data_IF_020372742269
#
_entry.id   IF_020372742269
#
_cell.length_a   1.000
_cell.length_b   1.000
_cell.length_c   1.000
_cell.angle_alpha   90.00
_cell.angle_beta   90.00
_cell.angle_gamma   90.00
#
_symmetry.space_group_name_H-M   'P 1'
#
loop_
_entity.id
_entity.type
_entity.pdbx_description
1 polymer ?
#
# COMPACT_ATOMS: atom_id res chain seq x y z
N UNK A 1 2.63 -12.77 -9.11
CA UNK A 1 1.40 -12.02 -8.05
C UNK A 1 2.30 -11.87 -6.87
N UNK A 2 2.91 -10.57 -6.63
CA UNK A 2 3.19 -9.82 -5.68
C UNK A 2 2.59 -9.29 -5.00
N UNK A 3 2.18 -9.44 -3.28
CA UNK A 3 1.02 -8.59 -2.75
C UNK A 3 2.44 -7.50 -1.75
N UNK A 4 2.10 -6.59 -1.63
CA UNK A 4 3.09 -5.60 -1.23
C UNK A 4 1.74 -4.30 -0.18
N UNK A 5 1.93 -4.35 1.28
CA UNK A 5 0.98 -3.50 1.85
C UNK A 5 1.77 -2.20 2.42
N UNK A 6 1.39 -1.40 2.36
CA UNK A 6 2.81 0.09 2.51
C UNK A 6 1.59 0.03 3.79
N UNK A 7 2.77 0.44 5.01
CA UNK A 7 1.57 0.53 5.97
C UNK A 7 3.16 0.79 7.24
N UNK A 8 2.21 2.10 7.86
CA UNK A 8 2.71 2.46 9.15
C UNK A 8 2.00 3.03 9.84
N UNK A 9 1.96 3.05 11.58
CA UNK A 9 1.06 3.15 11.93
C UNK A 9 0.40 5.07 12.73
N UNK A 10 2.08 5.68 12.17
CA UNK A 10 1.90 6.89 12.03
C UNK A 10 0.78 7.65 11.33
N UNK A 11 0.38 8.65 11.15
CA UNK A 11 -0.30 9.31 9.98
C UNK A 11 0.41 10.28 9.63
N UNK A 12 -0.11 10.30 8.22
CA UNK A 12 0.92 12.19 7.57
C UNK A 12 2.29 11.23 7.10
N UNK A 13 2.70 10.16 7.32
CA UNK A 13 4.10 9.58 6.83
C UNK A 13 3.66 9.19 5.39
N UNK A 14 2.79 9.46 4.42
CA UNK A 14 3.15 9.30 3.11
C UNK A 14 2.51 8.29 2.37
N UNK A 15 1.77 7.46 3.62
CA UNK A 15 1.09 5.61 2.99
C UNK A 15 0.14 6.01 1.91
N UNK A 16 -0.35 6.05 1.99
CA UNK A 16 -1.40 6.64 0.69
C UNK A 16 -0.64 7.19 -0.37
N UNK A 17 0.25 8.44 -0.39
CA UNK A 17 0.93 8.71 -1.55
C UNK A 17 1.90 7.77 -2.05
N UNK A 18 2.34 7.01 -1.28
CA UNK A 18 3.46 5.85 -1.62
C UNK A 18 2.38 4.26 -2.50
N UNK A 19 1.66 4.21 -1.40
CA UNK A 19 0.89 3.36 -2.31
C UNK A 19 0.35 3.47 -3.54
N UNK A 20 -0.75 4.72 -4.02
CA UNK A 20 -0.91 5.38 -5.24
C UNK A 20 0.34 5.36 -6.21
N UNK A 21 1.64 6.48 -6.07
CA UNK A 21 2.14 6.40 -6.77
C UNK A 21 3.32 5.58 -6.86
N UNK A 22 3.49 4.48 -6.29
CA UNK A 22 4.35 2.94 -6.52
C UNK A 22 3.66 1.95 -7.52
N UNK A 23 1.58 1.54 -7.45
CA UNK A 23 1.27 1.14 -8.26
C UNK A 23 0.93 1.92 -9.77
N UNK A 24 0.98 3.27 -9.55
CA UNK A 24 1.30 3.75 -10.79
C UNK A 24 2.50 4.10 -11.52
N UNK A 25 3.25 4.27 -10.84
CA UNK A 25 4.80 3.46 -11.59
C UNK A 25 4.83 2.09 -11.94
N UNK A 26 4.78 1.46 -11.23
CA UNK A 26 5.10 0.05 -11.38
C UNK A 26 3.72 -0.41 -12.85
N UNK A 27 2.57 0.29 -13.32
CA UNK A 27 1.73 0.13 -14.00
C UNK A 27 2.54 1.00 -15.25
N UNK A 28 2.96 2.34 -15.31
CA UNK A 28 3.82 2.77 -15.74
C UNK A 28 5.02 1.81 -16.56
N UNK A 29 5.81 0.78 -15.81
CA UNK A 29 6.16 0.51 -16.28
C UNK A 29 5.90 -1.15 -16.73
N UNK A 30 5.05 -1.20 -17.42
CA UNK A 30 4.40 -2.66 -17.53
C UNK A 30 4.09 -3.64 -16.98
N UNK A 31 3.76 -3.68 -15.44
CA UNK A 31 3.29 -4.16 -14.96
C UNK A 31 2.55 -4.34 -14.38
N UNK A 32 1.08 -5.34 -14.70
CA UNK A 32 0.00 -5.56 -14.14
C UNK A 32 -0.38 -5.03 -12.66
N UNK A 33 -0.96 -4.39 -12.28
CA UNK A 33 -0.94 -3.87 -10.99
C UNK A 33 -2.47 -3.09 -10.52
N UNK A 34 -2.54 -3.78 -9.31
CA UNK A 34 -3.90 -3.48 -8.56
C UNK A 34 -3.69 -3.41 -7.48
N UNK A 35 -3.89 -1.82 -7.21
CA UNK A 35 -4.23 -0.95 -6.08
C UNK A 35 -5.45 -1.36 -4.80
N UNK A 36 -5.45 -2.08 -3.77
CA UNK A 36 -5.98 -2.21 -2.82
C UNK A 36 -6.49 -1.30 -1.71
N UNK A 37 -7.66 -0.31 -1.98
CA UNK A 37 -7.82 0.80 -1.09
C UNK A 37 -8.09 0.53 0.25
N UNK A 38 -7.65 -0.37 1.40
CA UNK A 38 -8.03 -0.25 2.66
C UNK A 38 -8.59 0.68 3.87
N UNK A 39 -8.55 1.68 3.41
CA UNK A 39 -8.39 3.06 4.32
C UNK A 39 -9.93 3.74 3.92
N UNK A 40 -11.00 3.44 5.31
CA UNK A 40 -12.39 4.70 4.93
C UNK A 40 -12.19 5.77 4.98
N UNK A 41 -10.80 6.43 4.96
CA UNK A 41 -10.94 7.82 4.35
C UNK A 41 -10.78 7.73 2.80
N UNK A 42 -10.49 6.58 2.00
CA UNK A 42 -10.62 6.66 0.76
C UNK A 42 -9.74 7.63 -0.22
N UNK A 43 -8.70 7.99 0.20
CA UNK A 43 -7.83 8.63 -0.42
C UNK A 43 -7.17 8.09 -1.21
N UNK A 44 -6.37 6.77 -1.43
CA UNK A 44 -6.31 6.15 -2.55
C UNK A 44 -6.99 6.12 -3.86
N UNK A 45 -8.40 6.02 -3.27
CA UNK A 45 -9.37 5.80 -4.63
C UNK A 45 -9.22 7.09 -5.11
N UNK A 46 -9.75 8.21 -4.32
CA UNK A 46 -9.25 9.62 -5.35
C UNK A 46 -8.43 9.82 -5.65
N UNK A 47 -7.03 9.18 -5.31
CA UNK A 47 -5.72 9.70 -5.62
C UNK A 47 -5.15 9.45 -7.07
N UNK A 48 -5.94 8.42 -7.52
CA UNK A 48 -6.44 7.77 -9.14
C UNK A 48 -7.21 8.38 -9.46
N UNK A 49 -8.07 8.77 -9.02
CA UNK A 49 -9.27 9.40 -10.04
C UNK A 49 -10.63 9.43 -10.19
N UNK A 50 -10.57 8.04 -9.04
CA UNK A 50 -11.85 7.35 -9.02
C UNK A 50 -12.98 8.17 -8.28
N UNK A 51 -14.04 8.54 -8.91
CA UNK A 51 -15.39 9.33 -7.92
C UNK A 51 -15.52 8.69 -6.63
N UNK A 52 -15.33 8.62 -5.51
CA UNK A 52 -15.65 8.06 -4.15
C UNK A 52 -17.50 7.97 -4.27
N UNK A 53 -17.67 8.71 -4.83
CA UNK A 53 -19.59 8.61 -4.75
C UNK A 53 -20.06 7.97 -6.07
N UNK A 54 -19.03 7.79 -6.89
CA UNK A 54 -19.70 6.81 -8.12
C UNK A 54 -19.21 5.62 -8.19
N UNK A 55 -19.04 4.69 -6.62
CA UNK A 55 -18.59 3.52 -7.00
C UNK A 55 -19.34 2.25 -6.61
N UNK A 56 -19.77 1.47 -7.59
CA UNK A 56 -21.03 0.63 -7.46
C UNK A 56 -20.70 -0.46 -6.16
N UNK A 57 -19.52 -1.17 -6.28
CA UNK A 57 -18.80 -2.14 -5.18
C UNK A 57 -17.55 -1.50 -4.74
N UNK A 58 -17.05 -1.62 -3.40
CA UNK A 58 -16.45 -1.31 -3.18
C UNK A 58 -15.58 -2.28 -2.44
N UNK A 59 -14.31 -2.59 -1.85
CA UNK A 59 -14.05 -3.71 -0.97
C UNK A 59 -14.64 -3.80 0.64
N UNK A 60 -15.61 -3.06 1.09
CA UNK A 60 -15.67 -2.92 2.26
C UNK A 60 -17.50 -3.94 2.00
N UNK A 61 -17.86 -3.90 0.94
CA UNK A 61 -19.14 -4.97 0.51
C UNK A 61 -19.08 -5.72 -0.19
N UNK A 62 -17.85 -6.46 -0.53
CA UNK A 62 -16.98 -7.81 -0.66
C UNK A 62 -16.30 -8.26 0.57
N UNK A 63 -16.13 -7.78 1.53
CA UNK A 63 -15.88 -8.38 2.52
C UNK A 63 -16.69 -8.35 3.62
N UNK A 64 -17.93 -7.82 3.34
CA UNK A 64 -19.06 -7.99 4.34
C UNK A 64 -20.01 -8.94 4.15
N UNK A 65 -19.79 -9.38 2.81
CA UNK A 65 -20.37 -10.51 1.91
C UNK A 65 -20.32 -11.87 3.14
N UNK A 66 -22.12 -11.93 3.01
CA UNK A 66 -22.02 -13.55 3.47
C UNK A 66 -21.24 -14.58 2.75
N UNK A 67 -21.56 -16.18 2.78
CA UNK A 67 -21.64 -17.20 2.88
C UNK A 67 -22.51 -17.16 2.19
N UNK A 68 -22.32 -17.79 1.21
CA UNK A 68 -23.44 -17.67 -0.35
C UNK A 68 -23.56 -16.83 -1.52
N UNK A 69 -23.44 -15.34 -1.19
CA UNK A 69 -23.37 -13.91 -1.71
C UNK A 69 -22.24 -14.27 -2.98
N UNK A 70 -22.73 -14.44 -3.74
CA UNK A 70 -21.92 -14.37 -5.12
C UNK A 70 -20.81 -13.20 -5.60
N UNK A 71 -20.74 -12.75 -4.73
CA UNK A 71 -19.83 -11.44 -4.45
C UNK A 71 -18.39 -11.81 -4.12
N UNK A 72 -17.82 -11.17 -5.02
CA UNK A 72 -15.76 -12.09 -4.81
C UNK A 72 -15.25 -10.10 -5.25
N UNK A 73 -13.77 -10.12 -4.72
CA UNK A 73 -13.27 -9.14 -5.34
C UNK A 73 -13.20 -8.59 -6.86
N UNK A 74 -13.19 -9.87 -7.71
CA UNK A 74 -13.23 -9.00 -9.34
C UNK A 74 -14.26 -8.29 -9.46
N UNK A 75 -15.49 -8.29 -8.97
CA UNK A 75 -16.58 -7.30 -8.74
C UNK A 75 -16.37 -6.38 -8.92
N UNK A 76 -15.01 -5.92 -7.64
CA UNK A 76 -15.19 -4.40 -7.20
C UNK A 76 -13.77 -3.89 -7.91
N UNK A 77 -13.56 -4.57 -9.22
CA UNK A 77 -12.64 -4.05 -9.85
C UNK A 77 -12.81 -3.28 -10.76
N UNK A 78 -12.24 -1.40 -10.77
CA UNK A 78 -12.60 -0.12 -11.60
C UNK A 78 -11.14 -0.12 -11.81
N UNK A 79 -11.32 0.37 -13.67
CA UNK A 79 -10.02 0.27 -14.33
C UNK A 79 -9.42 1.53 -14.43
N UNK A 80 -8.27 2.02 -14.09
CA UNK A 80 -7.86 3.49 -14.02
C UNK A 80 -8.25 3.95 -15.31
N UNK A 81 -8.62 5.28 -15.38
CA UNK A 81 -8.53 6.26 -16.76
C UNK A 81 -6.94 6.43 -16.89
N UNK A 82 -6.12 6.40 -16.39
CA UNK A 82 -5.21 7.33 -16.45
C UNK A 82 -3.91 5.90 -16.94
N UNK A 83 -3.54 5.14 -16.60
CA UNK A 83 -3.03 3.64 -16.98
C UNK A 83 -3.84 2.66 -17.15
N UNK A 84 -2.89 2.15 -18.97
CA UNK A 84 -3.47 0.48 -18.85
C UNK A 84 -3.00 -0.48 -17.83
N UNK A 85 -2.23 -1.04 -17.36
CA UNK A 85 -2.37 -1.57 -16.41
C UNK A 85 -2.58 -1.72 -15.07
N UNK A 86 -3.06 -0.66 -14.35
CA UNK A 86 -3.72 -0.45 -13.15
C UNK A 86 -5.15 -0.22 -13.24
N UNK A 87 -5.41 -1.30 -12.50
CA UNK A 87 -6.63 -1.15 -11.85
C UNK A 87 -6.81 -1.14 -10.21
N UNK A 88 -7.62 -0.66 -9.58
CA UNK A 88 -8.41 -0.43 -7.93
C UNK A 88 -9.36 -0.93 -7.52
N UNK A 89 -9.69 -1.43 -6.36
CA UNK A 89 -10.38 -2.06 -5.63
C UNK A 89 -10.52 -1.02 -4.70
N UNK A 90 -11.42 0.08 -4.92
CA UNK A 90 -12.08 1.32 -3.88
C UNK A 90 -12.65 0.60 -3.06
N UNK A 91 -12.07 1.94 -2.21
CA UNK A 91 -12.49 1.75 -0.14
C UNK A 91 -13.86 1.97 0.12
N UNK A 92 -14.53 1.82 0.94
CA UNK A 92 -15.93 2.69 1.70
C UNK A 92 -15.72 3.17 2.51
N UNK A 93 -16.44 3.88 2.85
CA UNK A 93 -16.72 4.92 4.52
C UNK A 93 -17.20 3.73 5.48
N UNK A 94 -17.61 2.86 4.74
CA UNK A 94 -18.31 1.87 5.80
C UNK A 94 -17.10 0.70 6.62
N UNK A 95 -15.87 1.09 6.13
CA UNK A 95 -15.00 0.09 6.24
C UNK A 95 -14.45 0.85 7.98
N UNK A 96 -15.13 1.91 8.28
CA UNK A 96 -14.59 2.40 9.83
C UNK A 96 -15.43 1.67 11.08
N UNK A 97 -16.98 0.69 10.24
CA UNK A 97 -17.36 -0.22 11.05
C UNK A 97 -16.94 -1.51 11.02
N UNK A 98 -16.25 -1.83 10.39
CA UNK A 98 -15.88 -3.27 10.10
C UNK A 98 -14.84 -4.62 11.50
N UNK A 99 -14.66 -3.37 12.33
CA UNK A 99 -13.66 -4.17 13.34
C UNK A 99 -15.30 -4.31 14.42
N UNK A 100 -16.13 -3.69 14.30
CA UNK A 100 -16.96 -4.23 15.34
C UNK A 100 -17.98 -5.29 14.67
N UNK A 101 -18.16 -5.34 13.20
CA UNK A 101 -19.00 -6.41 12.51
C UNK A 101 -18.20 -7.99 12.80
N UNK A 102 -17.08 -7.42 12.30
CA UNK A 102 -16.06 -8.50 12.83
C UNK A 102 -15.79 -9.14 14.11
N UNK A 103 -16.34 -8.46 14.94
CA UNK A 103 -15.81 -8.89 16.43
C UNK A 103 -16.06 -10.20 17.20
N UNK A 104 -16.97 -10.76 16.28
CA UNK A 104 -17.82 -12.10 16.37
C UNK A 104 -17.65 -13.11 15.80
N UNK A 105 -16.90 -12.35 14.46
CA UNK A 105 -16.61 -13.48 13.23
C UNK A 105 -15.21 -14.66 13.20
N UNK A 106 -15.45 -15.73 13.37
CA UNK A 106 -14.40 -16.86 13.39
C UNK A 106 -13.87 -16.42 11.66
N UNK A 107 -12.69 -16.97 12.66
CA UNK A 107 -11.42 -16.71 11.10
C UNK A 107 -11.39 -15.16 10.83
N UNK A 108 -12.06 -13.95 11.67
CA UNK A 108 -11.63 -12.95 10.89
C UNK A 108 -10.17 -12.00 10.54
N UNK A 109 -9.11 -12.52 11.20
CA UNK A 109 -7.94 -12.17 10.87
C UNK A 109 -7.57 -12.82 9.01
N UNK A 110 -8.56 -13.61 8.53
CA UNK A 110 -8.19 -14.10 6.95
C UNK A 110 -9.39 -13.95 6.47
N UNK A 111 -10.18 -13.09 6.52
CA UNK A 111 -11.14 -12.87 5.25
C UNK A 111 -10.50 -12.23 3.94
N UNK A 112 -9.55 -11.06 4.38
CA UNK A 112 -9.04 -10.38 2.93
C UNK A 112 -8.25 -11.71 2.28
N UNK A 113 -7.49 -12.35 3.01
CA UNK A 113 -6.56 -13.78 2.30
C UNK A 113 -7.84 -14.06 1.15
N UNK A 114 -8.99 -15.10 1.70
CA UNK A 114 -9.76 -15.48 1.10
C UNK A 114 -10.33 -15.03 -0.50
N UNK A 115 -10.87 -13.90 -0.28
CA UNK A 115 -11.37 -12.91 -1.18
C UNK A 115 -10.21 -12.90 -2.43
N UNK A 116 -8.39 -12.45 -2.10
CA UNK A 116 -7.74 -12.08 -2.65
C UNK A 116 -7.22 -13.59 -3.76
N UNK A 117 -7.84 -14.72 -3.09
CA UNK A 117 -7.24 -15.89 -3.76
C UNK A 117 -8.35 -15.80 -5.26
N UNK A 118 -9.52 -15.33 -5.76
CA UNK A 118 -9.81 -14.94 -6.27
C UNK A 118 -9.11 -14.50 -7.69
N UNK A 119 -8.25 -13.67 -7.35
CA UNK A 119 -7.15 -13.14 -7.98
C UNK A 119 -6.65 -14.05 -8.90
N UNK A 120 -6.11 -15.37 -8.48
CA UNK A 120 -5.62 -16.24 -8.74
C UNK A 120 -6.31 -17.31 -9.83
N UNK A 121 -7.48 -17.02 -9.95
CA UNK A 121 -8.13 -17.83 -10.92
C UNK A 121 -8.27 -16.72 -12.29
N UNK A 122 -7.68 -15.79 -11.79
CA UNK A 122 -7.57 -14.91 -13.73
C UNK A 122 -6.97 -15.95 -15.07
N UNK A 123 -7.55 -15.70 -15.88
CA UNK A 123 -6.49 -16.13 -16.98
C UNK A 123 -4.71 -15.48 -17.27
N UNK A 124 -4.10 -15.99 -17.71
CA UNK A 124 -2.58 -15.92 -17.27
C UNK A 124 -2.42 -14.40 -17.77
N UNK A 125 -3.06 -13.80 -18.99
CA UNK A 125 -2.82 -12.20 -19.51
C UNK A 125 -3.41 -11.82 -18.60
N UNK A 126 -4.10 -11.69 -17.66
CA UNK A 126 -5.10 -11.08 -16.80
C UNK A 126 -4.72 -11.12 -15.24
N UNK A 127 -3.51 -11.94 -15.07
CA UNK A 127 -3.39 -11.93 -13.85
C UNK A 127 -2.18 -10.66 -13.82
N UNK A 128 -2.40 -10.24 -12.36
CA UNK A 128 -1.62 -9.11 -11.78
C UNK A 128 -0.27 -9.67 -11.53
N UNK A 129 0.67 -8.81 -11.80
CA UNK A 129 2.17 -9.21 -10.78
C UNK A 129 2.38 -8.93 -9.91
N UNK A 130 1.30 -7.40 -9.30
CA UNK A 130 1.88 -6.44 -8.34
C UNK A 130 0.50 -6.32 -7.93
N UNK A 131 -0.35 -6.41 -6.26
CA UNK A 131 -0.45 -6.40 -5.16
C UNK A 131 0.04 -5.26 -4.52
N UNK A 132 -0.59 -3.72 -4.68
CA UNK A 132 -0.72 -2.63 -3.79
C UNK A 132 -1.48 -2.39 -2.82
N UNK A 133 -1.34 -2.62 -1.25
CA UNK A 133 -2.54 -2.29 -0.69
C UNK A 133 -1.99 -1.03 0.49
N UNK A 134 -3.12 -0.29 0.03
CA UNK A 134 -2.42 0.91 1.12
C UNK A 134 -3.62 0.66 2.44
N UNK A 135 -2.95 0.71 3.69
CA UNK A 135 -3.19 0.86 5.00
C UNK A 135 -4.06 1.86 5.79
N UNK A 136 -4.93 1.49 6.68
CA UNK A 136 -5.20 2.72 7.89
C UNK A 136 -4.33 2.71 8.60
N UNK A 137 -4.44 4.28 9.36
CA UNK A 137 -3.17 4.47 10.18
C UNK A 137 -3.65 3.55 11.94
N UNK A 138 -4.40 3.07 12.12
CA UNK A 138 -4.79 2.21 13.35
C UNK A 138 -4.03 1.22 13.14
N UNK A 139 -3.95 -0.03 14.05
CA UNK A 139 -3.42 -1.28 14.05
C UNK A 139 -4.93 -2.14 14.38
N UNK A 140 -5.51 -2.19 13.68
CA UNK A 140 -7.24 -2.81 14.18
C UNK A 140 -6.98 -4.22 13.21
N UNK A 141 -7.95 -4.76 13.59
CA UNK A 141 -8.14 -6.12 12.55
C UNK A 141 -8.39 -5.71 10.83
N UNK A 142 -8.33 -5.00 10.34
CA UNK A 142 -8.12 -4.50 8.89
C UNK A 142 -6.69 -4.65 8.54
N UNK A 143 -5.90 -4.04 9.57
CA UNK A 143 -4.49 -4.58 9.67
C UNK A 143 -3.71 -5.63 9.52
N UNK A 144 -4.54 -5.88 10.72
CA UNK A 144 -4.07 -7.47 10.82
C UNK A 144 -4.40 -8.65 9.68
N UNK A 145 -5.51 -8.37 8.37
CA UNK A 145 -6.07 -9.25 7.23
C UNK A 145 -4.83 -8.43 6.51
N UNK A 146 -4.52 -7.17 6.50
CA UNK A 146 -3.59 -6.63 5.36
C UNK A 146 -2.27 -7.64 5.45
N UNK A 147 -1.89 -7.44 6.74
CA UNK A 147 -0.17 -8.41 6.86
C UNK A 147 -0.98 -9.84 6.76
N UNK A 148 -1.83 -10.79 7.12
CA UNK A 148 -2.02 -12.02 7.04
C UNK A 148 -2.23 -11.91 5.57
N UNK A 149 -2.54 -11.55 4.90
CA UNK A 149 -2.89 -11.50 3.10
C UNK A 149 -1.19 -11.15 2.30
N UNK A 150 -0.51 -10.50 2.94
CA UNK A 150 0.97 -9.69 2.00
C UNK A 150 1.90 -10.70 2.26
N UNK A 151 2.49 -10.44 0.89
CA UNK A 151 4.02 -11.02 0.77
C UNK A 151 4.85 -9.72 1.78
N UNK A 152 4.95 -8.96 1.93
CA UNK A 152 5.84 -7.87 2.29
C UNK A 152 5.53 -6.75 2.46
N UNK A 153 5.52 -5.89 3.15
CA UNK A 153 5.90 -4.77 4.07
C UNK A 153 6.56 -3.89 3.57
N UNK A 154 5.97 -2.63 2.83
CA UNK A 154 6.35 -1.46 2.56
C UNK A 154 6.36 -0.64 3.77
N UNK A 155 7.52 0.19 4.54
CA UNK A 155 7.35 1.04 5.47
C UNK A 155 7.62 2.13 5.31
N UNK A 156 6.62 3.22 5.07
CA UNK A 156 7.06 4.60 4.99
C UNK A 156 7.58 5.31 6.13
N UNK A 157 8.59 6.26 6.34
CA UNK A 157 9.65 6.42 7.38
C UNK A 157 9.53 8.53 7.19
N UNK A 158 8.69 9.03 7.65
CA UNK A 158 8.81 10.50 7.33
C UNK A 158 10.06 10.48 8.57
N UNK A 159 11.18 11.61 7.57
CA UNK A 159 12.45 11.77 8.11
C UNK A 159 12.21 13.24 9.46
N UNK A 160 11.50 12.69 10.42
CA UNK A 160 11.42 14.14 11.14
C UNK A 160 11.76 13.54 12.69
N UNK A 161 11.52 13.89 13.61
CA UNK A 161 12.37 13.92 15.42
C UNK A 161 11.86 12.52 15.63
N UNK A 162 10.69 12.59 15.62
CA UNK A 162 9.87 11.47 15.76
C UNK A 162 9.37 10.36 14.98
N UNK A 163 10.28 9.77 14.07
CA UNK A 163 10.65 9.12 12.88
C UNK A 163 9.96 7.41 13.72
N UNK A 164 11.19 7.16 14.57
CA UNK A 164 10.79 5.96 15.29
C UNK A 164 9.97 5.64 15.95
N UNK A 165 9.36 6.53 16.57
CA UNK A 165 7.86 6.81 17.83
C UNK A 165 6.94 5.39 17.22
N UNK A 166 7.24 4.49 17.75
CA UNK A 166 5.58 3.81 17.38
C UNK A 166 6.24 2.34 16.57
N UNK A 167 7.39 2.62 15.98
CA UNK A 167 8.00 1.47 15.02
C UNK A 167 8.20 0.28 15.84
N UNK A 168 8.68 0.43 17.61
CA UNK A 168 8.70 -1.11 17.83
C UNK A 168 7.18 -1.49 17.79
N UNK A 169 5.97 -0.91 18.41
CA UNK A 169 5.19 -1.67 18.40
C UNK A 169 4.82 -2.30 16.94
N UNK A 170 5.08 -1.23 15.67
CA UNK A 170 4.91 -1.95 14.43
C UNK A 170 5.27 -3.15 14.79
N UNK A 171 6.79 -3.20 14.67
CA UNK A 171 7.57 -4.62 14.50
C UNK A 171 7.41 -5.55 15.26
N UNK A 172 6.67 -5.39 16.47
CA UNK A 172 5.88 -6.53 17.19
C UNK A 172 4.88 -6.86 16.91
N UNK A 173 3.88 -6.31 16.15
CA UNK A 173 2.61 -6.38 15.17
C UNK A 173 3.11 -7.49 14.39
N UNK A 174 4.06 -7.39 13.60
CA UNK A 174 4.36 -7.97 12.40
C UNK A 174 4.77 -9.08 12.75
N UNK A 175 5.94 -9.31 13.84
CA UNK A 175 6.09 -10.57 14.62
C UNK A 175 5.57 -11.69 14.95
N UNK A 176 4.26 -11.45 15.58
CA UNK A 176 2.91 -11.61 15.70
C UNK A 176 2.64 -11.89 15.45
N UNK A 177 1.81 -11.42 14.12
CA UNK A 177 1.33 -11.83 12.82
C UNK A 177 2.34 -12.93 11.95
N UNK A 178 3.99 -13.15 11.84
CA UNK A 178 4.41 -13.74 11.44
C UNK A 178 4.60 -15.19 11.93
N UNK A 179 4.66 -15.02 13.44
CA UNK A 179 4.40 -16.68 14.05
C UNK A 179 3.11 -16.87 13.99
N UNK A 180 1.89 -16.80 13.90
CA UNK A 180 0.38 -17.01 13.71
C UNK A 180 -0.17 -17.38 12.59
N UNK A 181 -0.50 -16.14 12.31
CA UNK A 181 -0.73 -15.84 10.83
C UNK A 181 -0.47 -15.62 9.32
N UNK A 182 0.96 -15.55 9.20
CA UNK A 182 1.56 -15.79 7.80
C UNK A 182 2.98 -15.90 8.01
N UNK A 183 3.61 -16.39 8.25
CA UNK A 183 5.17 -17.12 8.08
C UNK A 183 5.99 -16.60 7.37
N UNK A 184 5.42 -16.57 6.11
CA UNK A 184 6.76 -16.12 5.38
C UNK A 184 6.46 -14.49 4.44
N UNK A 185 5.26 -13.36 5.86
CA UNK A 185 5.34 -12.33 5.53
C UNK A 185 6.91 -11.77 5.83
N UNK A 186 7.10 -10.84 5.13
CA UNK A 186 8.59 -10.45 4.78
C UNK A 186 8.75 -8.95 5.11
N UNK A 187 9.55 -8.11 5.71
CA UNK A 187 9.90 -6.82 5.17
C UNK A 187 10.17 -6.37 3.61
N UNK A 188 9.76 -6.07 3.00
CA UNK A 188 10.16 -5.41 1.26
C UNK A 188 10.90 -4.31 1.57
N UNK A 189 10.88 -3.47 2.58
CA UNK A 189 11.86 -2.41 3.17
C UNK A 189 11.48 -1.33 3.47
N UNK A 190 12.17 -0.45 3.71
CA UNK A 190 12.09 0.89 4.40
C UNK A 190 12.15 2.16 3.70
N UNK A 191 10.98 2.91 3.55
CA UNK A 191 11.10 4.36 2.47
C UNK A 191 11.55 5.10 3.11
N UNK A 192 12.31 5.97 3.39
CA UNK A 192 12.57 7.45 3.85
C UNK A 192 11.32 8.63 3.20
N UNK A 193 10.96 9.11 3.62
CA UNK A 193 10.25 9.94 2.87
C UNK A 193 9.65 11.47 3.90
N UNK A 194 9.31 12.28 2.59
CA UNK A 194 9.07 14.16 2.99
C UNK A 194 11.19 14.15 3.72
N UNK A 195 12.09 13.72 2.81
CA UNK A 195 13.03 13.83 3.18
C UNK A 195 13.66 15.39 2.81
N UNK A 196 14.67 16.21 3.09
CA UNK A 196 14.95 17.53 2.85
C UNK A 196 16.54 17.32 3.48
N UNK A 197 17.23 17.30 2.42
CA UNK A 197 19.04 17.31 1.94
C UNK A 197 19.13 18.63 3.43
N UNK A 198 18.87 19.47 3.19
CA UNK A 198 19.18 20.85 3.86
C UNK A 198 19.31 20.69 5.08
N UNK A 199 17.90 19.95 5.44
CA UNK A 199 17.72 19.73 6.77
C UNK A 199 19.02 18.57 7.87
N UNK A 200 19.74 19.24 8.51
CA UNK A 200 20.39 17.97 9.35
C UNK A 200 19.84 17.20 10.28
N UNK A 201 18.60 17.03 10.69
CA UNK A 201 17.16 16.39 11.10
C UNK A 201 17.61 15.54 10.25
N UNK A 202 17.21 15.55 8.70
CA UNK A 202 15.96 14.15 8.03
C UNK A 202 17.32 13.56 7.51
N UNK A 203 19.19 14.55 7.69
CA UNK A 203 19.79 13.50 7.62
C UNK A 203 20.47 12.43 9.05
N UNK A 204 20.40 12.89 10.14
CA UNK A 204 20.29 12.34 11.41
C UNK A 204 19.03 11.13 11.10
N UNK A 205 18.34 11.23 11.06
CA UNK A 205 17.03 10.52 11.31
C UNK A 205 17.49 9.27 10.16
N UNK A 206 17.77 9.61 8.61
CA UNK A 206 18.03 8.92 7.57
C UNK A 206 19.12 7.99 8.11
N UNK A 207 19.79 8.28 9.03
CA UNK A 207 21.44 7.54 9.26
C UNK A 207 21.04 6.44 10.60
N UNK A 208 20.16 6.88 11.13
CA UNK A 208 19.49 6.23 12.79
C UNK A 208 18.65 5.41 11.49
N UNK A 209 17.61 5.20 10.81
CA UNK A 209 16.90 4.10 10.17
C UNK A 209 17.90 3.12 9.85
N UNK A 210 18.79 3.83 9.09
CA UNK A 210 19.84 3.15 7.82
C UNK A 210 20.63 2.01 8.95
N UNK A 211 20.90 2.48 10.06
CA UNK A 211 21.56 1.73 11.46
C UNK A 211 20.61 0.65 11.78
N UNK A 212 19.37 1.18 12.03
CA UNK A 212 18.81 0.38 12.47
C UNK A 212 17.95 -0.98 11.48
N UNK A 213 17.63 -0.52 10.68
CA UNK A 213 17.36 -1.83 9.41
C UNK A 213 18.18 -2.40 8.05
N UNK A 214 19.40 -1.55 8.43
CA UNK A 214 20.47 -1.88 7.29
C UNK A 214 20.43 -2.04 5.95
N UNK A 215 20.36 -3.39 5.37
CA UNK A 215 20.43 -3.60 3.93
C UNK A 215 18.10 -3.52 3.62
N UNK A 216 17.56 -3.24 4.17
CA UNK A 216 16.21 -3.35 4.20
C UNK A 216 15.74 -2.14 4.15
N UNK A 217 17.12 -1.00 4.24
CA UNK A 217 16.51 0.81 3.85
C UNK A 217 16.36 0.96 1.97
N UNK A 218 15.18 0.89 1.64
CA UNK A 218 15.41 1.76 0.07
C UNK A 218 16.78 2.47 -0.55
N UNK A 219 17.22 1.98 -1.51
CA UNK A 219 18.51 3.19 -1.84
C UNK A 219 17.56 4.53 -2.09
N UNK A 220 16.41 4.73 -2.83
CA UNK A 220 15.65 5.43 -2.93
C UNK A 220 14.76 6.48 -1.85
N UNK A 221 14.85 7.50 -2.01
CA UNK A 221 14.54 8.63 -0.81
C UNK A 221 12.99 9.24 -1.58
N UNK A 222 11.78 9.75 -0.68
CA UNK A 222 11.17 10.57 -1.40
C UNK A 222 11.33 11.71 -0.69
N UNK A 223 11.52 13.26 -1.81
CA UNK A 223 12.06 13.84 -1.23
C UNK A 223 10.46 14.95 -0.23
N UNK A 224 10.70 15.95 0.14
CA UNK A 224 9.64 16.76 -0.01
C UNK A 224 9.26 18.04 -1.08
N UNK A 225 8.24 17.80 -1.25
CA UNK A 225 7.80 17.82 -2.88
C UNK A 225 6.24 18.61 -2.75
N UNK A 226 6.12 19.58 -3.19
CA UNK A 226 5.05 20.04 -3.50
C UNK A 226 3.45 19.57 -4.14
N UNK A 227 4.87 19.35 -5.17
CA UNK A 227 3.30 18.49 -6.55
C UNK A 227 2.68 16.78 -5.83
N UNK A 228 3.99 16.82 -4.95
CA UNK A 228 2.79 15.25 -4.39
C UNK A 228 1.81 15.52 -3.42
N UNK A 229 1.69 16.34 -3.12
CA UNK A 229 0.55 17.22 -2.03
C UNK A 229 -0.80 18.09 -3.17
N UNK A 230 -0.34 18.48 -4.01
CA UNK A 230 -1.02 18.47 -5.23
C UNK A 230 -1.93 17.90 -6.04
N UNK A 231 -1.24 16.75 -6.22
CA UNK A 231 -1.39 15.82 -7.51
C UNK A 231 -2.86 15.23 -6.65
N UNK A 232 -3.38 14.51 -5.72
CA UNK A 232 -4.28 14.10 -5.77
C UNK A 232 -5.46 14.60 -5.21
N UNK A 233 -5.49 16.42 -5.25
CA UNK A 233 -6.41 16.66 -5.56
C UNK A 233 -7.21 17.00 -6.86
N UNK A 234 -6.44 16.89 -7.68
CA UNK A 234 -6.48 16.70 -9.31
C UNK A 234 -6.84 15.10 -9.86
N UNK A 235 -6.86 14.20 -8.89
CA UNK A 235 -7.61 13.06 -8.65
C UNK A 235 -6.33 12.06 -9.73
N UNK A 236 -5.10 12.93 -9.44
CA UNK A 236 -3.94 12.10 -10.66
C UNK A 236 -2.59 11.20 -9.61
N UNK A 237 -2.10 10.44 -10.25
CA UNK A 237 -0.71 9.93 -9.63
C UNK A 237 0.49 11.38 -9.99
N UNK A 238 1.29 11.58 -9.18
CA UNK A 238 2.53 12.72 -9.22
C UNK A 238 3.24 12.16 -10.58
N UNK A 239 3.49 11.11 -11.67
CA UNK A 239 4.08 10.65 -12.87
C UNK A 239 3.10 11.26 -14.34
N UNK A 240 1.64 11.01 -13.82
CA UNK A 240 0.28 11.56 -14.58
C UNK A 240 0.33 13.45 -14.57
N UNK A 241 0.44 13.67 -12.57
CA UNK A 241 0.45 15.16 -12.48
C UNK A 241 1.72 16.13 -13.58
N UNK A 242 2.90 15.46 -12.96
CA UNK A 242 4.51 16.58 -13.17
C UNK A 242 4.81 15.02 -13.19
N UNK A 243 5.48 14.82 -14.45
CA UNK A 243 6.22 13.53 -14.17
C UNK A 243 8.00 14.00 -14.00
N UNK A 244 8.31 15.03 -14.42
CA UNK A 244 9.28 15.90 -14.15
C UNK A 244 9.59 16.74 -12.67
N UNK A 245 8.46 16.48 -12.15
CA UNK A 245 8.39 16.85 -10.62
C UNK A 245 9.61 15.28 -9.88
N UNK A 246 10.77 15.96 -9.33
CA UNK A 246 11.92 14.93 -8.05
C UNK A 246 10.86 14.31 -7.49
N UNK A 247 9.28 14.22 -7.02
CA UNK A 247 7.99 13.37 -6.66
C UNK A 247 8.07 12.39 -7.56
N UNK A 248 8.33 12.44 -8.95
CA UNK A 248 7.73 11.18 -9.76
C UNK A 248 8.80 10.38 -9.99
N UNK A 249 10.45 11.13 -10.44
CA UNK A 249 11.21 10.64 -10.12
C UNK A 249 11.49 9.83 -9.17
N UNK A 250 11.36 10.31 -8.08
CA UNK A 250 11.86 9.44 -6.83
C UNK A 250 11.18 8.16 -6.80
N UNK A 251 9.64 8.16 -6.86
CA UNK A 251 8.80 7.12 -7.24
C UNK A 251 8.75 5.78 -8.00
N UNK A 252 9.64 6.57 -9.33
CA UNK A 252 9.73 5.89 -10.99
C UNK A 252 11.38 4.73 -10.43
N UNK A 253 11.98 5.65 -9.29
CA UNK A 253 13.07 5.09 -9.00
C UNK A 253 12.91 3.90 -7.87
N UNK A 254 12.01 3.80 -7.32
CA UNK A 254 11.13 3.14 -6.26
C UNK A 254 10.97 2.00 -6.92
N UNK A 255 10.22 1.93 -7.55
CA UNK A 255 9.58 0.91 -8.70
C UNK A 255 10.55 0.27 -9.63
N UNK A 256 11.55 0.49 -9.93
CA UNK A 256 12.61 0.17 -10.53
C UNK A 256 13.36 -1.13 -9.44
N UNK A 257 13.75 -0.64 -7.95
CA UNK A 257 14.07 -0.86 -7.39
C UNK A 257 13.44 -2.13 -6.92
N UNK A 258 12.39 -2.18 -7.00
CA UNK A 258 11.11 -3.09 -6.30
C UNK A 258 11.05 -4.48 -7.51
N UNK A 259 10.93 -4.26 -8.42
CA UNK A 259 10.81 -4.94 -9.76
C UNK A 259 12.29 -5.70 -9.94
N UNK A 260 13.11 -4.98 -9.86
CA UNK A 260 14.61 -5.37 -9.27
C UNK A 260 14.78 -6.82 -8.43
N UNK A 261 14.47 -6.13 -7.14
CA UNK A 261 14.43 -6.99 -6.24
C UNK A 261 13.27 -8.29 -6.55
N UNK A 262 12.15 -8.18 -7.10
CA UNK A 262 10.94 -9.31 -7.35
C UNK A 262 12.03 -10.31 -8.80
N UNK A 263 12.53 -9.79 -9.65
CA UNK A 263 13.24 -10.84 -10.47
C UNK A 263 14.86 -11.22 -10.39
N UNK A 264 15.21 -10.90 -9.52
CA UNK A 264 16.79 -10.43 -8.85
C UNK A 264 16.83 -11.73 -7.62
N UNK A 265 15.84 -12.32 -6.97
CA UNK A 265 15.86 -13.23 -5.75
C UNK A 265 17.31 -12.44 -4.55
N UNK A 266 16.50 -11.71 -3.46
CA UNK A 266 18.10 -11.39 -2.68
C UNK A 266 18.78 -12.21 -2.49
N UNK A 267 19.98 -12.31 -2.65
CA UNK A 267 21.50 -12.83 -2.34
C UNK A 267 21.39 -12.65 -0.87
#
# INVERSE_FOLDING_TARGET
MKIICVLNQKGGVGKTTTAVNLAACLAASEKKTLLLDMDAQRNATSGIGVDKDGVDISVYDVLSSSEGDDLNILDAIVPSEHFEHLDIVPASMDLAGIDLEWASKLSRERVLIQHLEALKTLPPEKQYDFVIIDSPPALSIVVINILTASNSILIPIQCEYYALEGLTELLNTIRKVQKNLNKDLQIEGVLLTMYDSRLNLSRQVADEVKSYFGDKVFECVIPRNVKLSESPSHGKPIIKYDIMSSGAIAYMDLAKEIIKNKDGGKK
#
